data_IF_942603427980
#
_entry.id   IF_942603427980
#
_cell.length_a   1.000
_cell.length_b   1.000
_cell.length_c   1.000
_cell.angle_alpha   90.00
_cell.angle_beta   90.00
_cell.angle_gamma   90.00
#
_symmetry.space_group_name_H-M   'P 1'
#
loop_
_entity.id
_entity.type
_entity.pdbx_description
1 polymer ?
#
# COMPACT_ATOMS: atom_id res chain seq x y z
N UNK A 1 -10.25 40.32 7.65
CA UNK A 1 -10.34 38.97 8.54
C UNK A 1 -10.14 37.73 7.60
N UNK A 2 -9.85 36.27 7.36
CA UNK A 2 -9.43 35.28 6.85
C UNK A 2 -11.09 34.76 6.66
N UNK A 3 -10.94 34.20 5.57
CA UNK A 3 -13.09 34.09 5.39
C UNK A 3 -13.29 32.70 6.38
N UNK A 4 -13.82 32.71 7.24
CA UNK A 4 -13.65 31.79 8.43
C UNK A 4 -13.96 29.81 8.11
N UNK A 5 -14.92 29.82 7.14
CA UNK A 5 -15.38 28.87 6.15
C UNK A 5 -14.31 28.13 5.38
N UNK A 6 -12.67 29.23 4.71
CA UNK A 6 -12.09 28.04 4.20
C UNK A 6 -10.67 28.47 5.46
N UNK A 7 -10.30 26.91 5.30
CA UNK A 7 -9.60 26.59 6.45
C UNK A 7 -7.91 26.89 5.81
N UNK A 8 -7.89 26.91 4.34
CA UNK A 8 -6.65 26.95 3.79
C UNK A 8 -6.28 28.71 3.94
N UNK A 9 -7.42 29.01 4.19
CA UNK A 9 -7.02 30.59 4.53
C UNK A 9 -6.22 30.75 5.85
N UNK A 10 -6.11 30.37 6.83
CA UNK A 10 -5.44 30.03 7.73
C UNK A 10 -4.12 29.59 7.97
N UNK A 11 -3.87 29.31 7.24
CA UNK A 11 -2.37 28.53 6.11
C UNK A 11 -1.49 29.77 5.28
N UNK A 12 -0.47 29.89 5.45
CA UNK A 12 0.23 30.60 4.47
C UNK A 12 0.01 30.19 2.75
N UNK A 13 0.53 31.38 1.84
CA UNK A 13 -0.20 30.68 0.80
C UNK A 13 0.66 29.75 0.15
N UNK A 14 1.85 29.61 0.47
CA UNK A 14 3.37 28.61 -0.11
C UNK A 14 2.54 27.29 0.60
N UNK A 15 2.17 27.13 1.90
CA UNK A 15 1.42 25.58 2.04
C UNK A 15 -0.13 25.52 1.93
N UNK A 16 -0.51 26.23 1.53
CA UNK A 16 -1.85 26.20 1.27
C UNK A 16 -2.06 25.72 -0.39
N UNK A 17 -1.09 26.05 -1.14
CA UNK A 17 -0.76 25.26 -2.46
C UNK A 17 -0.54 24.24 -2.13
N UNK A 18 0.74 23.72 -1.60
CA UNK A 18 0.95 22.59 -1.09
C UNK A 18 0.46 21.69 -0.73
N UNK A 19 -0.60 21.85 0.13
CA UNK A 19 -1.35 21.23 0.74
C UNK A 19 -2.94 20.62 -0.89
N UNK A 20 -3.02 21.74 -1.00
CA UNK A 20 -4.07 21.55 -2.42
C UNK A 20 -3.70 20.53 -3.09
N UNK A 21 -2.29 20.58 -3.87
CA UNK A 21 -1.31 19.79 -4.51
C UNK A 21 -1.31 18.11 -3.77
N UNK A 22 -1.23 17.82 -2.64
CA UNK A 22 -1.40 16.36 -2.06
C UNK A 22 -2.67 16.60 -2.06
N UNK A 23 -3.74 17.00 -1.62
CA UNK A 23 -4.96 16.61 -2.00
C UNK A 23 -5.56 15.85 -3.26
N UNK A 24 -5.06 16.77 -3.97
CA UNK A 24 -5.74 16.58 -5.70
C UNK A 24 -5.03 14.94 -5.83
N UNK A 25 -3.27 15.02 -5.49
CA UNK A 25 -3.01 13.74 -5.96
C UNK A 25 -3.66 12.58 -5.01
N UNK A 26 -4.58 12.60 -3.68
CA UNK A 26 -5.30 11.80 -2.89
C UNK A 26 -6.81 11.75 -3.87
N UNK A 27 -7.21 12.76 -4.49
CA UNK A 27 -8.34 12.63 -5.03
C UNK A 27 -8.18 11.25 -6.46
N UNK A 28 -7.05 11.95 -6.74
CA UNK A 28 -6.58 11.09 -8.18
C UNK A 28 -6.73 9.54 -7.90
N UNK A 29 -5.63 9.19 -6.69
CA UNK A 29 -5.32 7.76 -6.22
C UNK A 29 -6.77 7.28 -6.07
N UNK A 30 -8.28 7.97 -5.43
CA UNK A 30 -9.09 7.65 -5.23
C UNK A 30 -10.03 7.27 -6.45
N UNK A 31 -9.59 7.96 -7.36
CA UNK A 31 -10.26 7.55 -8.52
C UNK A 31 -10.21 6.77 -9.25
N UNK A 32 -8.80 6.20 -9.16
CA UNK A 32 -8.43 5.09 -10.06
C UNK A 32 -8.66 4.01 -9.07
N UNK A 33 -8.64 4.05 -7.53
CA UNK A 33 -9.14 2.57 -7.25
C UNK A 33 -10.74 2.67 -7.38
N UNK A 34 -11.05 3.53 -7.62
CA UNK A 34 -13.02 3.58 -7.99
C UNK A 34 -12.70 2.96 -9.31
N UNK A 35 -11.94 2.98 -10.32
CA UNK A 35 -11.87 2.65 -11.87
C UNK A 35 -11.72 1.16 -11.58
N UNK A 36 -10.59 1.31 -10.76
CA UNK A 36 -10.45 -0.51 -10.78
C UNK A 36 -11.24 -1.51 -10.42
N UNK A 37 -12.17 -0.69 -9.28
CA UNK A 37 -13.01 -1.60 -8.47
C UNK A 37 -14.47 -1.74 -9.49
N UNK A 38 -14.81 -0.88 -10.36
CA UNK A 38 -15.60 -0.98 -11.91
C UNK A 38 -15.40 -1.67 -12.71
N UNK A 39 -14.39 -1.67 -12.97
CA UNK A 39 -13.68 -2.53 -14.24
C UNK A 39 -13.55 -3.84 -14.22
N UNK A 40 -13.47 -4.35 -12.06
CA UNK A 40 -13.15 -5.71 -12.81
C UNK A 40 -14.60 -6.18 -11.63
N UNK A 41 -15.07 -5.14 -11.55
CA UNK A 41 -16.45 -5.69 -10.83
C UNK A 41 -17.07 -7.46 -11.29
N UNK A 42 -17.46 -7.38 -12.28
CA UNK A 42 -18.05 -9.04 -12.95
C UNK A 42 -17.01 -9.91 -12.77
N UNK A 43 -15.42 -9.73 -12.73
CA UNK A 43 -14.62 -10.97 -12.61
C UNK A 43 -14.92 -10.97 -11.06
N UNK A 44 -15.16 -10.13 -10.03
CA UNK A 44 -15.17 -10.29 -8.77
C UNK A 44 -16.43 -10.47 -7.82
N UNK A 45 -17.47 -10.73 -9.03
CA UNK A 45 -18.79 -11.10 -9.04
C UNK A 45 -18.81 -12.33 -9.22
N UNK A 46 -18.03 -12.73 -9.94
CA UNK A 46 -17.84 -14.49 -10.76
C UNK A 46 -16.80 -15.12 -9.27
N UNK A 47 -15.87 -14.46 -8.84
CA UNK A 47 -15.14 -14.73 -7.27
C UNK A 47 -15.43 -15.13 -6.44
N UNK A 48 -16.94 -14.14 -5.71
CA UNK A 48 -17.37 -14.14 -4.98
C UNK A 48 -18.63 -15.43 -5.06
N UNK A 49 -18.70 -15.94 -5.71
CA UNK A 49 -19.82 -16.96 -6.50
C UNK A 49 -19.00 -18.06 -5.76
N UNK A 50 -17.95 -18.17 -6.33
CA UNK A 50 -16.97 -19.51 -6.04
C UNK A 50 -16.96 -19.81 -5.18
N UNK A 51 -16.00 -20.65 -4.35
CA UNK A 51 -15.69 -21.50 -2.99
C UNK A 51 -15.28 -20.71 -2.00
N UNK A 52 -15.57 -20.31 -0.92
CA UNK A 52 -15.24 -19.26 0.82
C UNK A 52 -13.78 -20.05 0.47
N UNK A 53 -12.34 -19.19 0.74
CA UNK A 53 -11.62 -19.24 1.78
C UNK A 53 -11.02 -18.42 2.17
N UNK A 54 -10.25 -18.18 2.79
CA UNK A 54 -9.54 -17.21 3.53
C UNK A 54 -8.95 -16.31 3.23
N UNK A 55 -8.51 -16.23 1.74
CA UNK A 55 -7.78 -15.74 0.84
C UNK A 55 -8.84 -14.61 0.52
N UNK A 56 -10.15 -15.08 0.33
CA UNK A 56 -11.08 -14.18 -0.59
C UNK A 56 -11.25 -13.41 0.26
N UNK A 57 -11.54 -13.92 1.47
CA UNK A 57 -11.65 -12.83 2.73
C UNK A 57 -10.98 -11.70 2.89
N UNK A 58 -9.61 -12.20 2.80
CA UNK A 58 -8.54 -11.22 3.07
C UNK A 58 -8.37 -10.50 1.81
N UNK A 59 -8.33 -10.85 0.02
CA UNK A 59 -9.08 -9.79 -0.89
C UNK A 59 -9.87 -9.20 -0.91
N UNK A 60 -11.20 -9.14 -0.48
CA UNK A 60 -12.43 -8.24 -0.73
C UNK A 60 -12.26 -7.33 0.92
N UNK A 61 -11.76 -7.48 1.89
CA UNK A 61 -11.16 -6.65 3.32
C UNK A 61 -9.89 -5.82 2.46
N UNK A 62 -8.82 -6.60 2.06
CA UNK A 62 -8.12 -5.21 1.35
C UNK A 62 -8.40 -4.82 0.09
N UNK A 63 -9.54 -4.35 -0.36
CA UNK A 63 -9.85 -3.25 -1.29
C UNK A 63 -10.85 -2.66 -0.70
N UNK A 64 -12.07 -3.49 0.19
CA UNK A 64 -12.75 -2.60 0.96
C UNK A 64 -12.12 -1.30 2.15
N UNK A 65 -11.07 -2.07 2.52
CA UNK A 65 -10.62 -0.92 3.71
C UNK A 65 -9.54 -0.07 3.23
N UNK A 66 -8.65 -0.57 2.08
CA UNK A 66 -8.30 0.88 1.18
C UNK A 66 -9.06 1.29 0.30
N UNK A 67 -10.37 0.91 -0.03
CA UNK A 67 -11.38 2.60 -0.48
C UNK A 67 -11.61 2.78 0.89
N UNK A 68 -12.15 2.89 1.92
CA UNK A 68 -12.58 3.08 3.20
C UNK A 68 -11.19 3.46 3.60
N UNK A 69 -10.19 3.77 3.70
CA UNK A 69 -9.18 4.14 4.33
C UNK A 69 -9.05 5.53 3.31
N UNK A 70 -9.07 5.37 1.93
CA UNK A 70 -8.95 6.54 0.62
C UNK A 70 -9.96 7.32 0.63
N UNK A 71 -11.01 7.13 0.65
CA UNK A 71 -12.45 8.07 0.90
C UNK A 71 -12.32 8.72 2.38
N UNK A 72 -11.95 8.02 3.49
CA UNK A 72 -11.50 8.71 4.70
C UNK A 72 -11.00 9.98 4.47
N UNK A 73 -9.49 9.33 4.46
CA UNK A 73 -8.93 10.74 3.51
C UNK A 73 -8.92 11.44 3.42
N UNK A 74 -9.54 11.05 1.85
CA UNK A 74 -9.79 12.51 1.03
C UNK A 74 -10.82 13.39 2.09
N UNK A 75 -11.72 12.43 2.49
CA UNK A 75 -12.72 13.49 3.58
C UNK A 75 -12.53 14.42 4.58
N UNK A 76 -11.44 13.84 4.97
CA UNK A 76 -11.07 14.31 6.01
C UNK A 76 -10.16 15.82 5.30
N UNK A 77 -9.42 15.66 3.87
CA UNK A 77 -8.77 16.60 3.08
C UNK A 77 -9.64 17.74 2.22
N UNK A 78 -11.02 17.10 2.12
CA UNK A 78 -11.87 17.83 1.28
C UNK A 78 -12.14 18.72 2.37
N UNK A 79 -13.22 18.47 3.71
CA UNK A 79 -13.31 18.51 4.73
C UNK A 79 -12.84 19.24 5.79
N UNK A 80 -11.39 19.59 5.69
CA UNK A 80 -10.48 20.47 6.33
C UNK A 80 -11.29 21.61 6.93
N UNK A 81 -12.14 21.12 8.69
CA UNK A 81 -12.13 20.48 9.45
C UNK A 81 -13.87 20.29 10.19
N UNK A 82 -14.41 19.26 10.40
CA UNK A 82 -15.38 20.22 10.65
C UNK A 82 -15.49 20.40 12.20
N UNK A 83 -15.91 21.46 13.01
CA UNK A 83 -15.81 22.02 13.96
C UNK A 83 -16.28 20.52 15.16
N UNK A 84 -15.62 19.68 15.42
CA UNK A 84 -15.79 18.87 16.00
C UNK A 84 -15.42 18.79 17.74
N UNK A 85 -14.73 19.85 18.35
CA UNK A 85 -13.93 20.01 19.51
C UNK A 85 -12.86 19.10 19.63
N UNK A 86 -13.04 17.99 18.80
CA UNK A 86 -12.23 16.58 19.44
C UNK A 86 -11.39 16.39 18.38
N UNK A 87 -10.20 17.17 17.99
CA UNK A 87 -9.19 16.85 16.98
C UNK A 87 -8.72 15.66 16.96
N UNK A 88 -7.85 15.81 18.50
CA UNK A 88 -6.90 14.07 18.52
C UNK A 88 -8.19 12.72 18.33
N UNK A 89 -9.31 13.10 18.78
CA UNK A 89 -10.04 11.39 18.80
C UNK A 89 -10.51 10.93 17.09
N UNK A 90 -10.76 12.24 16.39
CA UNK A 90 -10.89 12.42 15.18
C UNK A 90 -9.82 11.84 13.96
N UNK A 91 -8.64 12.36 14.40
CA UNK A 91 -7.21 12.24 13.59
C UNK A 91 -7.11 10.26 14.22
N UNK A 92 -7.10 10.27 15.19
CA UNK A 92 -6.88 8.92 15.66
C UNK A 92 -7.78 7.75 14.81
N UNK A 93 -8.96 8.34 14.87
CA UNK A 93 -10.31 7.13 13.81
C UNK A 93 -9.46 7.18 12.43
N UNK A 94 -9.08 8.48 11.74
CA UNK A 94 -8.85 8.20 10.35
C UNK A 94 -7.59 6.94 10.26
N UNK A 95 -6.60 8.10 11.18
CA UNK A 95 -5.36 7.27 10.96
C UNK A 95 -5.46 5.46 10.92
N UNK A 96 -6.53 5.15 12.26
CA UNK A 96 -6.22 3.61 12.09
C UNK A 96 -7.24 2.67 11.07
N UNK A 97 -8.01 3.69 10.06
CA UNK A 97 -7.74 2.58 8.76
C UNK A 97 -6.75 2.23 8.19
N UNK A 98 -5.63 3.28 8.04
CA UNK A 98 -3.93 2.85 7.45
C UNK A 98 -3.09 1.42 7.71
N UNK A 99 -3.38 1.07 9.07
CA UNK A 99 -2.97 -0.18 9.42
C UNK A 99 -3.80 -1.34 8.88
N UNK A 100 -4.82 -1.35 8.87
CA UNK A 100 -5.96 -2.42 8.52
C UNK A 100 -5.58 -2.38 6.90
N UNK A 101 -5.16 -1.33 5.87
CA UNK A 101 -5.19 -1.44 4.80
C UNK A 101 -3.79 -1.98 4.27
N UNK A 102 -2.97 -1.65 5.00
CA UNK A 102 -1.50 -1.90 5.12
C UNK A 102 -1.30 -3.59 5.11
N UNK A 103 -1.91 -3.93 6.26
CA UNK A 103 -1.65 -5.35 7.08
C UNK A 103 -2.80 -6.56 5.83
N UNK A 104 -3.81 -5.96 5.44
CA UNK A 104 -4.72 -6.71 4.45
C UNK A 104 -3.98 -6.79 2.96
N UNK A 105 -3.43 -6.01 2.68
CA UNK A 105 -2.89 -5.85 1.61
C UNK A 105 -1.07 -6.91 1.29
N UNK A 106 -0.62 -6.69 2.41
CA UNK A 106 0.80 -7.60 2.75
C UNK A 106 -0.02 -9.20 3.25
N UNK A 107 -1.08 -9.49 4.16
CA UNK A 107 -1.56 -10.52 3.80
C UNK A 107 -1.94 -11.28 2.84
N UNK A 108 -2.06 -10.23 1.00
CA UNK A 108 -2.09 -11.17 0.15
C UNK A 108 -1.16 -11.85 -0.51
N UNK A 109 -0.06 -11.24 -0.17
CA UNK A 109 1.22 -11.40 -0.35
C UNK A 109 1.27 -12.61 0.21
N UNK A 110 1.77 -12.39 1.55
CA UNK A 110 1.82 -13.50 2.86
C UNK A 110 1.09 -15.33 1.67
N UNK A 111 0.10 -14.96 1.80
CA UNK A 111 -0.65 -16.13 1.09
C UNK A 111 -0.07 -16.66 -0.34
N UNK A 112 0.25 -16.08 -1.24
CA UNK A 112 1.03 -16.12 -2.14
C UNK A 112 2.44 -16.06 -1.88
N UNK A 113 3.37 -16.19 -0.76
CA UNK A 113 4.47 -16.74 -0.47
C UNK A 113 3.98 -18.54 -0.30
N UNK A 114 2.65 -18.38 1.15
CA UNK A 114 2.63 -19.79 1.65
C UNK A 114 1.94 -20.52 0.39
N UNK A 115 1.54 -19.93 -0.24
CA UNK A 115 1.32 -21.10 -2.00
C UNK A 115 2.52 -21.46 -2.65
N UNK A 116 3.54 -20.81 -2.55
CA UNK A 116 4.80 -20.91 -3.27
C UNK A 116 5.55 -22.15 -2.74
N UNK A 117 5.55 -21.74 -1.02
CA UNK A 117 6.49 -22.10 0.21
C UNK A 117 5.85 -23.38 0.87
N UNK A 118 4.86 -24.18 0.11
CA UNK A 118 3.70 -25.10 0.90
C UNK A 118 4.49 -26.39 1.08
N UNK A 119 5.49 -26.92 0.77
CA UNK A 119 6.30 -27.81 1.32
C UNK A 119 7.36 -26.96 2.44
N UNK A 120 7.57 -26.08 2.66
CA UNK A 120 8.86 -25.63 3.80
C UNK A 120 8.11 -24.82 5.19
N UNK A 121 7.70 -25.56 6.00
CA UNK A 121 6.93 -24.83 7.01
C UNK A 121 7.74 -23.54 7.78
N UNK A 122 9.21 -24.15 7.81
CA UNK A 122 9.89 -22.77 8.23
C UNK A 122 9.75 -21.19 7.97
N UNK A 123 9.93 -21.50 6.24
CA UNK A 123 10.12 -20.27 5.81
C UNK A 123 8.53 -19.55 5.81
N UNK A 124 7.41 -20.57 5.81
CA UNK A 124 6.25 -19.68 5.84
C UNK A 124 6.13 -19.19 7.40
N UNK A 125 6.45 -20.36 8.94
CA UNK A 125 6.65 -19.18 9.81
C UNK A 125 7.46 -18.22 10.23
N UNK A 126 8.53 -17.73 9.81
CA UNK A 126 9.47 -16.73 9.46
C UNK A 126 8.41 -15.45 8.84
N UNK A 127 7.86 -15.85 7.62
CA UNK A 127 7.24 -14.82 6.84
C UNK A 127 5.69 -14.18 7.86
N UNK A 128 5.23 -15.29 8.20
CA UNK A 128 4.21 -14.87 9.19
C UNK A 128 4.65 -14.14 10.63
N UNK A 129 5.63 -14.53 10.80
CA UNK A 129 6.40 -13.94 12.44
C UNK A 129 6.38 -12.15 11.84
N UNK A 130 7.05 -11.89 10.61
CA UNK A 130 7.42 -10.67 9.85
C UNK A 130 5.60 -10.33 9.62
N UNK A 131 5.22 -10.99 9.07
CA UNK A 131 3.83 -10.32 8.86
C UNK A 131 2.86 -9.58 10.49
N UNK A 132 3.20 -10.23 11.19
CA UNK A 132 2.89 -9.81 12.53
C UNK A 132 3.44 -8.54 13.20
N UNK A 133 4.88 -8.37 12.72
CA UNK A 133 5.94 -7.16 13.15
C UNK A 133 5.33 -5.90 12.13
N UNK A 134 5.20 -6.34 11.00
CA UNK A 134 4.09 -5.30 10.16
C UNK A 134 2.82 -4.83 10.71
N UNK A 135 2.25 -5.78 11.16
CA UNK A 135 0.78 -5.11 11.88
C UNK A 135 1.05 -4.25 13.34
N UNK A 136 2.34 -4.48 13.65
CA UNK A 136 2.71 -4.10 15.13
C UNK A 136 3.05 -2.62 14.49
N UNK A 137 3.82 -2.24 13.83
CA UNK A 137 4.77 -1.49 13.28
C UNK A 137 3.64 -0.49 12.73
N UNK A 138 2.49 -0.89 11.84
CA UNK A 138 1.41 -0.20 11.25
C UNK A 138 0.71 0.28 12.49
N UNK A 139 0.21 -0.36 13.41
CA UNK A 139 -0.64 0.75 14.61
C UNK A 139 -0.01 1.23 14.82
N UNK A 140 1.29 1.67 15.21
CA UNK A 140 2.53 3.01 15.34
C UNK A 140 1.85 4.32 15.09
N UNK A 141 1.47 4.11 13.80
CA UNK A 141 0.91 4.81 13.15
C UNK A 141 0.10 6.05 13.36
N UNK A 142 -1.27 5.46 13.51
CA UNK A 142 -2.21 6.38 14.65
C UNK A 142 -1.29 6.79 16.22
N UNK A 143 -0.65 5.99 16.55
CA UNK A 143 -0.14 6.51 17.87
C UNK A 143 0.77 7.62 17.97
N UNK A 144 1.73 7.96 16.72
CA UNK A 144 2.28 8.43 16.76
C UNK A 144 2.05 9.96 15.33
N UNK A 145 1.05 10.16 14.88
CA UNK A 145 0.87 11.43 14.78
C UNK A 145 -0.51 12.54 15.60
N UNK A 146 -0.19 13.44 16.72
CA UNK A 146 -1.43 13.92 16.64
C UNK A 146 -2.04 15.23 16.23
N UNK A 147 -3.34 15.28 15.97
CA UNK A 147 -3.93 16.27 15.90
C UNK A 147 -4.20 17.41 16.76
N UNK A 148 -4.08 18.82 16.42
CA UNK A 148 -4.13 19.79 17.27
C UNK A 148 -4.82 20.76 16.49
N UNK A 149 -5.73 22.35 17.36
CA UNK A 149 -6.69 22.93 16.70
C UNK A 149 -6.11 24.05 16.19
N UNK A 150 -6.25 24.55 14.56
CA UNK A 150 -6.61 25.93 14.21
C UNK A 150 -7.71 26.16 14.29
N UNK A 151 -6.64 27.80 14.27
CA UNK A 151 -7.86 29.13 14.11
C UNK A 151 -8.70 29.41 15.12
N UNK A 152 -9.56 30.17 15.38
CA UNK A 152 -10.77 29.84 16.59
C UNK A 152 -11.77 29.19 15.99
N UNK A 153 -12.10 28.59 15.28
CA UNK A 153 -12.95 27.65 14.67
C UNK A 153 -12.48 25.98 15.01
N UNK A 154 -12.02 25.92 15.98
CA UNK A 154 -11.17 24.80 16.07
C UNK A 154 -10.90 23.76 15.09
N UNK A 155 -10.40 24.06 13.87
CA UNK A 155 -10.28 22.83 12.53
C UNK A 155 -9.23 22.04 13.08
N UNK A 156 -8.97 20.97 13.08
CA UNK A 156 -7.83 19.94 13.35
C UNK A 156 -6.86 19.52 12.73
N UNK A 157 -6.00 20.13 12.41
CA UNK A 157 -4.35 19.91 12.15
C UNK A 157 -3.22 18.99 12.37
N UNK A 158 -2.54 18.27 11.49
CA UNK A 158 -1.65 17.02 12.54
C UNK A 158 -0.43 18.62 12.83
N UNK A 159 -0.65 18.75 14.32
CA UNK A 159 0.57 19.24 14.82
C UNK A 159 1.88 18.97 14.99
N UNK A 160 1.63 17.32 15.39
CA UNK A 160 3.11 16.62 15.73
C UNK A 160 3.02 15.59 15.22
N UNK A 161 3.86 15.40 14.17
CA UNK A 161 4.12 14.06 13.44
C UNK A 161 5.77 13.46 14.00
N UNK A 162 5.92 12.00 14.45
CA UNK A 162 6.98 11.65 15.17
C UNK A 162 7.42 11.11 14.12
N UNK A 163 9.11 11.56 14.13
CA UNK A 163 9.76 10.75 12.96
C UNK A 163 9.87 9.15 12.89
N UNK A 164 9.14 9.01 13.72
CA UNK A 164 9.17 7.35 14.00
C UNK A 164 8.09 6.58 12.84
N UNK A 165 7.09 7.61 12.47
CA UNK A 165 5.75 7.25 11.27
C UNK A 165 6.82 7.53 10.27
N UNK A 166 7.55 8.27 10.14
CA UNK A 166 8.22 8.34 8.51
C UNK A 166 9.34 6.72 8.33
N UNK A 167 9.52 6.51 9.97
CA UNK A 167 10.48 4.97 9.65
C UNK A 167 9.68 4.06 9.56
N UNK A 168 8.20 3.93 9.87
CA UNK A 168 7.09 2.98 9.76
C UNK A 168 6.81 3.07 8.22
N UNK A 169 6.70 3.91 7.94
CA UNK A 169 5.86 3.67 6.47
C UNK A 169 6.46 3.21 5.13
N UNK A 170 8.08 2.97 6.00
CA UNK A 170 9.38 2.31 5.10
C UNK A 170 8.88 0.74 5.11
N UNK A 171 8.57 0.14 6.51
CA UNK A 171 7.89 -1.43 6.52
C UNK A 171 7.25 -1.89 5.69
N UNK A 172 6.18 -1.33 4.80
CA UNK A 172 5.36 -2.11 4.17
C UNK A 172 6.41 -2.50 2.74
N UNK A 173 7.28 -1.26 2.48
CA UNK A 173 8.31 -1.71 1.11
C UNK A 173 9.16 -2.55 1.39
N UNK A 174 9.76 -2.93 2.61
CA UNK A 174 10.76 -4.02 3.28
C UNK A 174 10.23 -5.26 3.04
N UNK A 175 9.17 -5.27 3.79
CA UNK A 175 8.53 -6.58 4.11
C UNK A 175 8.07 -6.97 2.59
N UNK A 176 7.23 -6.30 1.60
CA UNK A 176 6.97 -6.08 0.17
C UNK A 176 8.16 -7.27 -0.55
N UNK A 177 9.48 -6.72 -0.62
CA UNK A 177 10.80 -6.80 -1.02
C UNK A 177 11.28 -8.31 -0.58
N UNK A 178 11.44 -8.44 0.65
CA UNK A 178 11.43 -9.43 1.39
C UNK A 178 10.94 -10.52 0.54
N UNK A 179 9.63 -10.78 0.84
CA UNK A 179 8.26 -11.58 -0.25
C UNK A 179 8.07 -11.84 -1.58
N UNK A 180 9.02 -11.34 -2.16
CA UNK A 180 9.39 -10.92 -3.47
C UNK A 180 9.90 -11.61 -3.88
N UNK A 181 11.43 -11.32 -2.92
CA UNK A 181 12.94 -11.73 -3.37
C UNK A 181 12.24 -13.19 -3.43
N UNK A 182 11.75 -13.60 -1.79
CA UNK A 182 11.63 -15.39 -1.69
C UNK A 182 10.83 -16.35 -2.45
N UNK A 183 9.79 -14.87 -2.82
CA UNK A 183 8.68 -16.41 -4.15
C UNK A 183 9.77 -16.32 -5.49
N UNK A 184 10.60 -15.05 -5.72
CA UNK A 184 11.61 -15.23 -6.89
C UNK A 184 12.64 -16.46 -6.85
N UNK A 185 13.05 -16.35 -5.89
CA UNK A 185 14.24 -17.23 -5.57
C UNK A 185 13.65 -18.93 -5.25
N UNK A 186 12.19 -19.26 -4.91
CA UNK A 186 11.89 -20.27 -5.33
C UNK A 186 11.17 -21.10 -6.79
N UNK A 187 11.09 -19.98 -7.14
CA UNK A 187 10.73 -20.03 -8.65
C UNK A 187 11.62 -20.16 -9.10
N UNK A 188 13.13 -20.04 -9.04
CA UNK A 188 14.25 -19.88 -10.15
C UNK A 188 15.18 -21.33 -9.71
N UNK A 189 14.79 -21.72 -8.28
CA UNK A 189 15.31 -22.82 -7.81
C UNK A 189 14.17 -24.18 -8.64
N UNK A 190 12.74 -23.90 -8.36
CA UNK A 190 11.94 -25.14 -9.33
C UNK A 190 12.07 -25.25 -10.58
N UNK A 191 12.48 -24.16 -11.34
CA UNK A 191 12.86 -24.40 -12.97
C UNK A 191 13.95 -24.95 -13.13
N UNK A 192 14.80 -26.17 -12.41
CA UNK A 192 15.61 -27.03 -13.03
C UNK A 192 16.52 -26.22 -13.82
N UNK A 193 17.03 -24.87 -13.70
CA UNK A 193 18.01 -24.47 -14.28
C UNK A 193 19.58 -24.49 -13.07
N UNK A 194 20.14 -25.51 -13.38
CA UNK A 194 21.19 -25.09 -12.42
C UNK A 194 22.02 -24.09 -13.35
N UNK A 195 22.05 -22.65 -12.57
CA UNK A 195 22.71 -21.72 -13.02
C UNK A 195 24.39 -21.59 -13.09
N UNK A 196 25.26 -21.54 -13.84
CA UNK A 196 26.69 -21.87 -13.59
C UNK A 196 27.23 -20.62 -12.84
N UNK A 197 26.36 -19.54 -12.17
CA UNK A 197 26.56 -18.43 -11.45
C UNK A 197 25.77 -17.80 -10.80
N UNK A 198 26.18 -16.68 -10.21
CA UNK A 198 25.25 -15.89 -9.67
C UNK A 198 24.85 -14.81 -10.64
N UNK A 199 25.71 -14.79 -11.46
CA UNK A 199 25.51 -13.21 -12.59
C UNK A 199 24.02 -13.84 -13.98
N UNK A 200 24.09 -15.40 -13.57
CA UNK A 200 23.19 -16.21 -14.57
C UNK A 200 22.18 -16.45 -13.78
N UNK A 201 22.32 -16.87 -12.41
CA UNK A 201 21.05 -16.57 -11.87
C UNK A 201 20.27 -15.57 -11.82
N UNK A 202 20.86 -14.67 -11.64
CA UNK A 202 20.49 -12.94 -11.79
C UNK A 202 19.74 -12.48 -13.03
N UNK A 203 20.42 -13.14 -14.07
CA UNK A 203 19.68 -12.84 -15.61
C UNK A 203 18.56 -14.05 -15.78
N UNK A 204 18.38 -14.89 -14.87
CA UNK A 204 17.45 -15.90 -15.40
C UNK A 204 16.38 -15.08 -14.04
N UNK A 205 16.58 -14.84 -12.87
CA UNK A 205 15.95 -14.26 -12.30
C UNK A 205 14.95 -12.90 -12.29
N UNK A 206 15.92 -12.05 -14.01
CA UNK A 206 15.39 -11.27 -14.89
C UNK A 206 14.48 -11.27 -15.69
N UNK A 207 15.35 -11.42 -16.59
CA UNK A 207 14.70 -12.04 -17.75
C UNK A 207 13.55 -13.06 -18.14
N UNK A 208 13.66 -14.03 -17.44
CA UNK A 208 13.08 -15.33 -17.08
C UNK A 208 13.62 -16.35 -18.28
N UNK A 209 15.30 -16.19 -18.72
CA UNK A 209 15.63 -16.76 -19.93
C UNK A 209 15.28 -18.30 -19.57
N UNK A 210 15.07 -19.03 -20.18
CA UNK A 210 15.03 -20.64 -20.24
C UNK A 210 13.86 -21.38 -19.09
N UNK A 211 13.11 -20.02 -18.67
CA UNK A 211 12.16 -20.71 -17.97
C UNK A 211 10.69 -21.79 -18.91
N UNK A 212 10.26 -22.48 -18.11
CA UNK A 212 9.07 -23.53 -18.96
C UNK A 212 8.14 -22.25 -18.98
N UNK A 213 6.83 -22.23 -19.85
CA UNK A 213 5.98 -20.71 -20.13
C UNK A 213 5.02 -20.65 -18.90
N UNK A 214 4.68 -21.64 -18.22
CA UNK A 214 3.49 -20.90 -17.40
C UNK A 214 4.72 -20.52 -16.04
N UNK A 215 5.61 -21.07 -15.55
CA UNK A 215 6.41 -20.29 -14.82
C UNK A 215 7.70 -18.87 -15.02
N UNK A 216 7.85 -19.01 -16.36
CA UNK A 216 8.28 -17.30 -17.25
C UNK A 216 6.75 -16.08 -17.32
N UNK A 217 5.65 -16.88 -16.86
CA UNK A 217 4.61 -16.07 -17.24
C UNK A 217 4.19 -15.80 -15.99
N UNK A 218 4.10 -16.66 -14.98
CA UNK A 218 4.32 -16.13 -13.39
C UNK A 218 5.16 -15.21 -12.73
N UNK A 219 5.85 -15.52 -13.44
CA UNK A 219 7.63 -14.71 -12.97
C UNK A 219 7.62 -13.35 -13.25
N UNK A 220 7.03 -13.18 -15.16
CA UNK A 220 7.15 -12.04 -15.87
C UNK A 220 6.17 -10.82 -15.03
N UNK A 221 5.13 -11.66 -15.05
CA UNK A 221 4.15 -10.71 -14.48
C UNK A 221 4.28 -10.48 -12.99
N UNK A 222 4.43 -11.32 -12.17
CA UNK A 222 5.52 -11.05 -10.71
C UNK A 222 6.05 -9.84 -10.84
N UNK A 223 7.41 -9.96 -11.65
CA UNK A 223 8.13 -9.09 -11.49
C UNK A 223 7.78 -7.53 -12.27
N UNK A 224 6.76 -7.66 -13.08
CA UNK A 224 6.39 -6.07 -13.69
C UNK A 224 5.57 -5.58 -12.23
N UNK A 225 4.57 -6.27 -11.31
CA UNK A 225 3.98 -6.11 -10.40
C UNK A 225 4.61 -5.43 -9.30
N UNK A 226 5.62 -6.37 -9.06
CA UNK A 226 6.90 -5.84 -8.08
C UNK A 226 7.70 -4.47 -9.03
N UNK A 227 8.26 -4.46 -9.67
CA UNK A 227 9.21 -3.33 -10.58
C UNK A 227 7.85 -2.12 -10.23
N UNK A 228 6.99 -2.45 -10.50
CA UNK A 228 5.51 -1.09 -10.48
C UNK A 228 5.70 -0.72 -8.61
N UNK A 229 5.64 -0.99 -7.56
CA UNK A 229 5.07 -1.42 -6.41
C UNK A 229 7.12 -0.88 -5.89
N UNK A 230 7.74 -0.85 -6.14
CA UNK A 230 9.20 -0.93 -5.52
C UNK A 230 9.69 0.50 -5.94
N UNK A 231 9.47 0.96 -7.89
CA UNK A 231 9.49 2.11 -7.96
C UNK A 231 8.57 3.28 -7.07
N UNK A 232 7.41 2.74 -7.07
CA UNK A 232 6.37 4.06 -6.34
C UNK A 232 7.00 3.96 -5.10
N UNK A 233 7.47 2.73 -3.89
CA UNK A 233 7.71 3.14 -3.01
C UNK A 233 9.12 3.82 -2.44
N UNK A 234 9.95 3.38 -3.69
CA UNK A 234 11.43 4.27 -3.29
C UNK A 234 10.82 5.79 -4.28
N UNK A 235 9.92 6.26 -4.76
CA UNK A 235 9.48 7.60 -4.87
C UNK A 235 8.80 8.15 -3.62
N UNK A 236 7.94 7.63 -2.81
CA UNK A 236 8.07 7.69 -1.70
C UNK A 236 8.67 7.94 -0.54
N UNK A 237 9.98 6.93 -0.43
CA UNK A 237 10.58 7.48 0.25
C UNK A 237 11.59 8.90 -0.28
N UNK A 238 12.15 8.77 -1.73
CA UNK A 238 12.48 9.98 -1.78
C UNK A 238 12.05 11.04 -1.60
N UNK A 239 10.40 11.29 -1.50
CA UNK A 239 9.96 13.02 -1.58
C UNK A 239 9.76 12.58 0.37
N UNK A 240 10.05 11.33 0.79
CA UNK A 240 9.53 11.26 2.22
C UNK A 240 10.91 11.96 3.19
N UNK A 241 12.15 11.81 2.22
CA UNK A 241 13.40 12.02 2.87
C UNK A 241 14.27 13.45 2.57
N UNK A 242 14.19 13.95 1.66
CA UNK A 242 14.53 14.39 0.12
C UNK A 242 14.70 16.23 1.51
N UNK A 243 16.14 16.29 1.93
CA UNK A 243 15.66 17.36 2.71
C UNK A 243 15.21 18.84 2.15
N UNK A 244 15.19 19.05 0.52
CA UNK A 244 14.32 19.95 -0.07
C UNK A 244 13.32 20.08 -0.85
N UNK A 245 12.39 18.90 0.64
CA UNK A 245 10.88 19.10 0.22
C UNK A 245 9.75 19.76 1.11
N UNK A 246 9.57 20.36 1.23
CA UNK A 246 8.26 20.89 1.81
C UNK A 246 7.06 19.61 2.70
N UNK A 247 6.82 20.19 3.50
CA UNK A 247 6.38 19.03 4.60
C UNK A 247 5.33 18.54 4.18
N UNK A 248 4.18 19.58 3.44
CA UNK A 248 2.98 19.17 2.95
C UNK A 248 3.19 18.26 1.30
N UNK A 249 4.36 18.08 1.15
CA UNK A 249 4.29 17.74 -0.23
C UNK A 249 5.45 16.18 -0.02
N UNK A 250 5.79 16.22 1.52
CA UNK A 250 6.27 14.11 1.49
C UNK A 250 5.54 13.80 1.62
N UNK A 251 3.91 13.62 2.02
CA UNK A 251 2.85 12.68 2.05
C UNK A 251 2.36 12.54 0.43
N UNK A 252 2.85 13.39 -0.36
CA UNK A 252 1.71 13.51 -1.57
C UNK A 252 1.73 12.23 -3.07
N UNK A 253 2.87 11.20 -2.50
CA UNK A 253 2.77 10.13 -3.17
C UNK A 253 2.62 8.97 -2.05
N UNK A 254 1.84 9.31 -1.31
CA UNK A 254 2.05 7.94 0.03
C UNK A 254 0.43 7.06 -0.41
N UNK A 255 -0.69 7.77 -0.87
CA UNK A 255 -1.54 7.44 -1.08
C UNK A 255 -1.99 7.20 -2.16
N UNK A 256 -1.33 7.55 -3.73
CA UNK A 256 -1.22 6.76 -4.67
C UNK A 256 -0.18 5.63 -4.53
N UNK A 257 0.74 5.78 -3.88
CA UNK A 257 1.61 4.14 -3.78
C UNK A 257 0.63 2.78 -2.65
N UNK A 258 -0.20 3.65 -2.05
CA UNK A 258 -1.03 2.70 -1.14
C UNK A 258 -2.16 2.30 -2.28
N UNK A 259 -2.49 2.70 -2.95
CA UNK A 259 -3.72 2.52 -4.06
C UNK A 259 -2.46 1.63 -4.86
N UNK A 260 -1.37 1.98 -5.98
CA UNK A 260 -1.02 0.95 -6.69
C UNK A 260 -0.68 -0.07 -6.11
N UNK A 261 -0.37 -1.13 -4.51
CA UNK A 261 0.10 -1.74 -3.91
C UNK A 261 -1.11 -2.56 -4.14
N UNK A 262 -2.16 -2.00 -3.37
CA UNK A 262 -3.87 -2.75 -3.39
C UNK A 262 -4.05 -3.27 -4.50
N UNK A 263 -4.26 -2.38 -5.34
CA UNK A 263 -4.74 -2.81 -6.90
C UNK A 263 -3.88 -3.70 -7.67
N UNK A 264 -2.28 -3.86 -7.36
CA UNK A 264 -1.57 -4.84 -7.75
C UNK A 264 -1.64 -5.83 -7.30
N UNK A 265 -1.64 -6.34 -5.98
CA UNK A 265 -1.69 -7.20 -4.99
C UNK A 265 -3.58 -7.84 -5.65
N UNK A 266 -4.36 -7.07 -5.37
CA UNK A 266 -5.76 -7.49 -6.00
C UNK A 266 -5.79 -8.56 -7.50
N UNK A 267 -4.74 -7.42 -8.06
CA UNK A 267 -4.64 -8.13 -9.92
C UNK A 267 -4.27 -9.48 -9.68
N UNK A 268 -2.98 -9.70 -8.92
CA UNK A 268 -2.65 -11.00 -9.19
C UNK A 268 -3.33 -11.72 -8.35
N UNK A 269 -4.33 -11.86 -7.74
CA UNK A 269 -4.99 -12.68 -6.86
C UNK A 269 -6.18 -12.79 -7.66
N UNK A 270 -6.49 -11.92 -8.53
CA UNK A 270 -7.43 -12.66 -9.62
C UNK A 270 -6.81 -12.83 -10.55
N UNK A 271 -5.51 -12.86 -11.01
CA UNK A 271 -5.43 -13.75 -12.29
C UNK A 271 -4.64 -14.72 -12.12
N UNK A 272 -4.24 -14.81 -10.79
CA UNK A 272 -3.86 -16.74 -9.88
C UNK A 272 -4.75 -17.45 -10.24
N UNK A 273 -6.31 -16.90 -9.19
CA UNK A 273 -7.30 -17.83 -9.03
C UNK A 273 -8.35 -17.79 -10.35
N UNK A 274 -8.36 -17.23 -11.57
CA UNK A 274 -9.09 -17.55 -12.62
C UNK A 274 -8.27 -18.27 -13.72
N UNK A 275 -6.75 -18.85 -13.18
CA UNK A 275 -6.27 -19.32 -14.15
C UNK A 275 -5.46 -19.07 -15.28
N UNK A 276 -5.94 -17.41 -15.31
CA UNK A 276 -5.46 -16.68 -16.72
C UNK A 276 -3.82 -16.78 -16.46
N UNK A 277 -2.86 -17.27 -16.00
CA UNK A 277 -1.63 -16.52 -15.92
C UNK A 277 -0.99 -18.32 -16.88
N UNK A 278 -0.94 -17.21 -18.32
CA UNK A 278 -0.95 -18.01 -19.74
C UNK A 278 0.76 -18.34 -19.49
#
# INVERSE_FOLDING_TARGET
VPNPYTPLAYLSPEQAYQTTVTNYASVGALAVLIWDILENGVADYHLFKSRFNISLIAYFASRYVAMGATILVLWVYLQIRAPTGHCLAFDKEVNSWCPLAITCSALLFFLRLRAVYNRNRIVVAIYLALWFGLLVAAILIPLGVIGGALGPQDYCEDVFVSNTVSIVQLTPLVYDTLVFVAISWRLCRISSVEPAGPRETFQVMLFGKHLPTFAKSILLDGQLYYLTTLLAGVTVLILTYSPGVPGPLRTLATDPYRVIVNIMACRVYRRTRMGMIR
#
